data_IF_677574029448
#
_entry.id   IF_677574029448
#
_cell.length_a   1.000
_cell.length_b   1.000
_cell.length_c   1.000
_cell.angle_alpha   90.00
_cell.angle_beta   90.00
_cell.angle_gamma   90.00
#
_symmetry.space_group_name_H-M   'P 1'
#
loop_
_entity.id
_entity.type
_entity.pdbx_description
1 polymer ?
#
# COMPACT_ATOMS: atom_id res chain seq x y z
N UNK A 1 -39.62 34.25 -46.73
CA UNK A 1 -38.66 32.74 -47.30
C UNK A 1 -37.67 32.20 -46.26
N UNK A 2 -38.08 31.24 -45.63
CA UNK A 2 -37.02 30.14 -44.88
C UNK A 2 -36.59 29.09 -45.76
N UNK A 3 -35.41 29.21 -45.49
CA UNK A 3 -34.82 28.18 -46.42
C UNK A 3 -34.99 26.81 -45.40
N UNK A 4 -35.04 25.60 -46.31
CA UNK A 4 -35.38 24.25 -46.08
C UNK A 4 -33.79 23.79 -46.02
N UNK A 5 -33.61 23.64 -44.82
CA UNK A 5 -31.97 22.68 -44.82
C UNK A 5 -32.07 21.21 -45.02
N UNK A 6 -31.99 20.59 -46.20
CA UNK A 6 -32.22 19.34 -46.65
C UNK A 6 -30.80 18.34 -45.71
N UNK A 7 -30.95 17.96 -44.82
CA UNK A 7 -30.36 17.05 -43.91
C UNK A 7 -30.31 15.30 -44.11
N UNK A 8 -29.16 15.14 -45.46
CA UNK A 8 -28.64 13.60 -46.06
C UNK A 8 -28.75 13.14 -44.83
N UNK A 9 -29.52 11.89 -45.17
CA UNK A 9 -28.90 10.44 -44.24
C UNK A 9 -27.82 9.83 -44.38
N UNK A 10 -27.48 9.71 -43.60
CA UNK A 10 -25.87 8.96 -43.74
C UNK A 10 -25.69 7.59 -44.34
N UNK A 11 -24.99 7.44 -45.02
CA UNK A 11 -25.10 5.79 -45.68
C UNK A 11 -24.29 4.80 -44.68
N UNK A 12 -25.08 3.78 -45.03
CA UNK A 12 -24.80 2.59 -43.76
C UNK A 12 -23.11 1.92 -43.82
N UNK A 13 -22.38 2.23 -44.86
CA UNK A 13 -21.07 2.12 -44.57
C UNK A 13 -20.05 3.24 -43.82
N UNK A 14 -20.77 4.52 -43.85
CA UNK A 14 -20.17 5.10 -42.98
C UNK A 14 -20.76 4.71 -41.59
N UNK A 15 -21.65 4.51 -41.49
CA UNK A 15 -22.62 4.01 -40.12
C UNK A 15 -21.58 2.46 -39.75
N UNK A 16 -20.98 2.01 -40.29
CA UNK A 16 -20.32 1.09 -39.93
C UNK A 16 -18.95 1.31 -39.57
N UNK A 17 -18.28 1.91 -39.80
CA UNK A 17 -17.37 2.45 -39.96
C UNK A 17 -16.70 3.30 -38.48
N UNK A 18 -17.99 4.23 -38.43
CA UNK A 18 -18.51 4.64 -36.99
C UNK A 18 -17.80 3.93 -35.86
N UNK A 19 -19.30 3.00 -35.87
CA UNK A 19 -19.34 1.70 -35.03
C UNK A 19 -17.66 1.48 -34.44
N UNK A 20 -17.37 0.63 -35.71
CA UNK A 20 -15.94 -0.17 -35.82
C UNK A 20 -14.86 0.87 -35.22
N UNK A 21 -14.57 2.26 -35.29
CA UNK A 21 -13.94 3.34 -34.72
C UNK A 21 -14.08 3.21 -33.54
N UNK A 22 -15.26 3.33 -33.03
CA UNK A 22 -16.08 3.51 -31.46
C UNK A 22 -15.46 3.00 -30.78
N UNK A 23 -16.39 1.57 -31.03
CA UNK A 23 -15.45 0.11 -30.77
C UNK A 23 -13.97 0.07 -30.82
N UNK A 24 -13.29 0.35 -31.40
CA UNK A 24 -11.81 0.36 -31.32
C UNK A 24 -11.11 1.04 -30.33
N UNK A 25 -11.55 2.44 -30.66
CA UNK A 25 -11.08 3.21 -29.02
C UNK A 25 -11.73 2.87 -27.88
N UNK A 26 -12.90 2.55 -27.59
CA UNK A 26 -13.20 1.96 -26.32
C UNK A 26 -12.87 1.05 -25.95
N UNK A 27 -12.28 -0.07 -26.88
CA UNK A 27 -11.11 -1.14 -26.35
C UNK A 27 -9.64 -0.98 -25.79
N UNK A 28 -9.34 0.04 -26.47
CA UNK A 28 -8.16 0.72 -26.15
C UNK A 28 -8.06 1.46 -24.66
N UNK A 29 -9.03 2.30 -24.47
CA UNK A 29 -9.60 2.90 -23.21
C UNK A 29 -9.46 1.88 -22.26
N UNK A 30 -10.13 0.86 -22.64
CA UNK A 30 -10.64 0.32 -21.21
C UNK A 30 -9.20 -0.81 -21.02
N UNK A 31 -8.72 -1.29 -22.13
CA UNK A 31 -7.24 -2.06 -22.07
C UNK A 31 -6.15 -1.28 -21.13
N UNK A 32 -6.03 0.33 -21.43
CA UNK A 32 -4.87 1.32 -20.99
C UNK A 32 -5.41 1.48 -19.62
N UNK A 33 -6.94 1.41 -19.20
CA UNK A 33 -7.19 1.36 -17.36
C UNK A 33 -6.65 0.44 -17.12
N UNK A 34 -7.17 -0.89 -17.36
CA UNK A 34 -6.22 -1.75 -16.67
C UNK A 34 -5.14 -2.48 -16.76
N UNK A 35 -4.57 -1.53 -17.36
CA UNK A 35 -2.42 -1.67 -17.09
C UNK A 35 -2.52 -1.08 -16.02
N UNK A 36 -3.19 0.15 -15.66
CA UNK A 36 -2.48 0.95 -14.55
C UNK A 36 -3.12 0.58 -13.25
N UNK A 37 -3.89 -0.24 -13.18
CA UNK A 37 -4.23 -0.79 -11.84
C UNK A 37 -3.27 -2.34 -11.20
N UNK A 38 -2.44 -2.33 -12.35
CA UNK A 38 -1.19 -3.44 -11.52
C UNK A 38 -0.58 -3.65 -10.64
N UNK A 39 -0.37 -1.98 -10.83
CA UNK A 39 0.82 -1.00 -9.61
C UNK A 39 0.43 -1.34 -7.87
N UNK A 40 -0.74 -1.16 -8.17
CA UNK A 40 -1.80 -1.05 -6.46
C UNK A 40 -1.62 -2.19 -5.67
N UNK A 41 -0.59 -3.08 -5.65
CA UNK A 41 -0.67 -4.50 -4.79
C UNK A 41 -0.74 -4.20 -3.05
N UNK A 42 -1.66 -3.78 -2.63
CA UNK A 42 -1.70 -3.75 -0.97
C UNK A 42 -1.25 -4.95 -0.37
N UNK A 43 0.18 -4.95 0.62
CA UNK A 43 0.53 -6.01 0.96
C UNK A 43 -0.18 -6.54 1.79
N UNK A 44 -0.76 -7.83 1.94
CA UNK A 44 -1.83 -8.30 3.02
C UNK A 44 -1.25 -9.53 3.01
N UNK A 45 -1.27 -10.18 4.54
CA UNK A 45 -0.97 -11.74 5.17
C UNK A 45 -1.88 -12.66 4.45
N UNK A 46 -1.45 -13.87 4.11
CA UNK A 46 -2.11 -15.08 3.86
C UNK A 46 -3.18 -15.12 5.14
N UNK A 47 -4.70 -15.49 4.32
CA UNK A 47 -5.72 -15.73 4.94
C UNK A 47 -5.68 -16.69 5.54
N UNK A 48 -5.97 -16.79 6.90
CA UNK A 48 -6.20 -17.19 8.51
C UNK A 48 -4.58 -17.38 9.19
N UNK A 49 -3.68 -16.95 8.88
CA UNK A 49 -2.52 -16.67 9.70
C UNK A 49 -3.32 -15.90 10.87
N UNK A 50 -2.20 -16.72 12.04
CA UNK A 50 -2.50 -16.26 13.37
C UNK A 50 -1.14 -15.53 13.77
N UNK A 51 -1.40 -14.59 13.59
CA UNK A 51 0.54 -13.88 14.30
C UNK A 51 0.72 -14.17 15.54
N UNK A 52 2.64 -14.63 15.86
CA UNK A 52 2.59 -15.43 16.98
C UNK A 52 3.85 -13.91 17.12
N UNK A 53 3.52 -13.38 18.31
CA UNK A 53 4.74 -12.42 18.54
C UNK A 53 6.13 -12.30 19.26
N UNK A 54 6.17 -13.77 19.51
CA UNK A 54 7.21 -14.49 19.74
C UNK A 54 8.99 -15.04 18.39
N UNK A 55 7.45 -15.49 17.61
CA UNK A 55 8.23 -15.23 16.20
C UNK A 55 8.31 -13.80 15.49
N UNK A 56 7.50 -12.96 15.92
CA UNK A 56 7.55 -11.49 15.48
C UNK A 56 8.88 -11.10 16.05
N UNK A 57 9.43 -11.13 17.58
CA UNK A 57 10.47 -10.94 17.94
C UNK A 57 11.55 -11.51 17.29
N UNK A 58 11.81 -12.30 16.72
CA UNK A 58 12.82 -12.58 16.56
C UNK A 58 13.18 -12.12 14.81
N UNK A 59 11.99 -11.72 13.86
CA UNK A 59 11.86 -11.13 12.87
C UNK A 59 12.12 -9.76 13.03
N UNK A 60 11.46 -8.76 14.08
CA UNK A 60 12.28 -7.72 14.04
C UNK A 60 13.80 -7.63 14.62
N UNK A 61 14.08 -8.19 15.52
CA UNK A 61 15.63 -8.47 15.84
C UNK A 61 16.73 -8.41 14.31
N UNK A 62 16.01 -9.21 13.12
CA UNK A 62 16.64 -9.48 12.48
C UNK A 62 16.93 -8.59 11.42
N UNK A 63 15.53 -7.63 11.30
CA UNK A 63 15.05 -6.76 10.30
C UNK A 63 15.20 -5.42 10.37
N UNK A 64 14.79 -4.54 11.58
CA UNK A 64 13.91 -3.69 11.83
C UNK A 64 15.03 -2.95 13.45
N UNK A 65 15.61 -3.97 14.16
CA UNK A 65 16.25 -3.30 15.55
C UNK A 65 17.24 -2.77 15.06
N UNK A 66 18.05 -3.04 13.86
CA UNK A 66 19.35 -1.83 13.54
C UNK A 66 18.87 -0.77 13.51
N UNK A 67 17.86 -0.20 13.18
CA UNK A 67 17.65 0.97 13.37
C UNK A 67 16.36 1.87 14.28
N UNK A 68 15.68 0.97 14.70
CA UNK A 68 14.45 1.26 15.80
C UNK A 68 14.70 0.78 17.21
N UNK A 69 15.83 0.08 16.93
CA UNK A 69 16.58 -0.20 18.47
C UNK A 69 15.84 -1.45 18.85
N UNK A 70 16.65 -2.57 19.89
CA UNK A 70 16.76 -4.04 19.89
C UNK A 70 15.29 -3.71 20.96
N UNK A 71 14.71 -2.75 21.31
CA UNK A 71 13.86 -2.83 22.44
C UNK A 71 12.75 -1.87 22.05
N UNK A 72 12.70 -1.92 20.57
CA UNK A 72 11.73 -0.82 20.50
C UNK A 72 11.74 0.60 21.00
N UNK A 73 12.91 1.21 21.60
CA UNK A 73 13.03 2.30 22.23
C UNK A 73 13.61 3.66 21.19
N UNK A 74 13.46 2.74 19.84
CA UNK A 74 14.85 3.94 18.64
C UNK A 74 16.40 3.74 18.85
N UNK A 75 16.93 4.27 17.81
CA UNK A 75 18.12 4.69 17.86
C UNK A 75 18.59 6.25 16.94
N UNK A 76 19.39 6.47 17.27
CA UNK A 76 20.07 7.41 16.66
C UNK A 76 19.61 7.28 14.75
N UNK A 77 19.34 6.13 14.84
CA UNK A 77 18.82 5.89 12.82
C UNK A 77 17.57 5.62 12.66
N UNK A 78 16.59 5.76 13.56
CA UNK A 78 15.24 5.67 13.70
C UNK A 78 14.15 5.78 14.49
N UNK A 79 13.60 6.22 14.55
CA UNK A 79 12.19 6.67 15.47
C UNK A 79 11.67 5.26 17.00
N UNK A 80 11.53 5.58 18.15
CA UNK A 80 10.62 4.24 18.79
C UNK A 80 9.87 3.94 18.09
N UNK A 81 9.06 2.50 17.98
CA UNK A 81 7.95 2.09 17.73
C UNK A 81 7.02 2.00 19.23
N UNK A 82 7.55 2.27 20.34
CA UNK A 82 7.25 2.44 21.79
C UNK A 82 6.72 3.94 21.98
N UNK A 83 6.13 4.40 20.80
CA UNK A 83 5.67 6.03 21.29
C UNK A 83 3.82 6.14 20.60
N UNK A 84 3.48 6.48 21.44
CA UNK A 84 1.60 6.53 21.17
C UNK A 84 1.41 7.13 19.55
N UNK A 85 2.15 7.48 19.26
CA UNK A 85 2.22 7.86 17.39
C UNK A 85 1.45 6.64 16.42
N UNK A 86 2.45 5.43 16.76
CA UNK A 86 2.13 4.40 16.54
C UNK A 86 0.73 3.32 17.07
N UNK A 87 0.20 3.89 18.17
CA UNK A 87 -0.98 3.41 18.29
C UNK A 87 -1.80 2.64 16.97
N UNK A 88 -2.79 1.64 17.21
CA UNK A 88 -3.27 1.11 16.38
C UNK A 88 -4.18 1.91 15.76
N UNK A 89 -5.01 3.01 16.39
CA UNK A 89 -5.89 4.09 16.24
C UNK A 89 -4.98 5.11 15.28
N UNK A 90 -4.07 5.51 15.02
CA UNK A 90 -3.27 6.52 14.60
C UNK A 90 -2.33 5.83 13.57
N UNK A 91 -1.54 4.54 13.64
CA UNK A 91 -0.84 3.73 12.80
C UNK A 91 -1.17 2.53 13.18
N UNK A 92 -2.46 2.22 12.09
CA UNK A 92 -3.22 0.52 11.88
C UNK A 92 -1.72 -0.06 11.69
N UNK A 93 -2.07 -1.86 11.48
CA UNK A 93 -1.76 -2.61 11.47
C UNK A 93 -1.06 -2.60 9.93
N UNK A 94 -1.77 -2.02 8.75
CA UNK A 94 -1.49 -2.12 7.53
C UNK A 94 -0.36 -0.93 7.56
N UNK A 95 0.08 -0.12 8.25
CA UNK A 95 0.99 1.05 7.92
C UNK A 95 2.36 0.28 8.17
N UNK A 96 2.17 -0.46 9.27
CA UNK A 96 3.59 -1.29 9.53
C UNK A 96 4.03 -2.28 8.27
N UNK A 97 2.78 -2.77 6.97
CA UNK A 97 2.49 -3.53 6.30
C UNK A 97 3.42 -2.83 4.83
N UNK A 98 3.24 -2.01 4.62
CA UNK A 98 3.41 -0.69 4.07
C UNK A 98 4.51 0.21 3.83
N UNK A 99 5.06 0.19 4.95
CA UNK A 99 6.20 0.80 5.52
C UNK A 99 7.40 -0.37 5.23
N UNK A 100 7.50 -1.51 5.81
CA UNK A 100 7.98 -2.64 5.04
C UNK A 100 8.19 -2.50 3.44
N UNK A 101 7.17 -2.83 2.86
CA UNK A 101 7.03 -2.89 1.48
C UNK A 101 7.64 -1.67 0.63
N UNK A 102 7.19 -0.46 1.38
CA UNK A 102 7.29 0.79 0.37
C UNK A 102 8.75 1.34 0.72
N UNK A 103 8.83 1.40 2.39
CA UNK A 103 9.42 2.54 2.79
C UNK A 103 8.42 3.66 3.11
N UNK A 104 9.05 4.44 3.93
CA UNK A 104 8.25 5.82 4.23
C UNK A 104 8.94 6.83 4.17
N UNK A 105 8.29 7.82 3.97
CA UNK A 105 8.83 9.18 3.20
C UNK A 105 8.80 9.59 5.27
N UNK A 106 10.06 10.78 5.66
CA UNK A 106 9.87 11.10 6.74
C UNK A 106 8.92 12.51 6.62
N UNK A 107 8.00 12.29 8.15
CA UNK A 107 6.40 13.21 8.51
C UNK A 107 6.59 13.60 10.33
N UNK A 108 6.92 12.72 10.45
CA UNK A 108 6.53 12.81 12.06
C UNK A 108 8.19 12.91 13.33
N UNK A 109 9.24 12.65 12.37
CA UNK A 109 10.88 12.62 13.54
C UNK A 109 11.54 13.22 12.11
N UNK A 110 12.57 13.69 12.51
CA UNK A 110 13.97 13.87 11.87
C UNK A 110 14.63 12.82 11.48
N UNK A 111 14.27 11.44 11.49
CA UNK A 111 14.96 10.79 11.53
C UNK A 111 15.60 10.39 9.54
N UNK A 112 14.73 10.95 8.68
CA UNK A 112 14.90 10.73 7.48
C UNK A 112 14.10 9.59 6.86
N UNK A 113 14.16 9.16 5.45
CA UNK A 113 13.33 8.11 4.74
C UNK A 113 13.38 6.74 5.47
N UNK A 114 12.80 6.12 5.51
CA UNK A 114 12.99 4.90 5.75
C UNK A 114 12.67 3.96 4.43
N UNK A 115 14.09 2.97 4.47
CA UNK A 115 14.05 2.40 3.08
C UNK A 115 13.04 1.18 3.02
N UNK A 116 12.97 0.73 1.90
CA UNK A 116 12.01 -0.24 1.85
C UNK A 116 12.82 -1.81 2.42
N UNK A 117 12.20 -2.36 2.94
CA UNK A 117 12.48 -3.78 3.37
C UNK A 117 12.19 -5.07 2.56
N UNK A 118 12.89 -5.40 1.10
CA UNK A 118 12.11 -6.09 0.52
C UNK A 118 12.12 -7.75 0.81
N UNK A 119 13.32 -7.99 1.46
CA UNK A 119 12.94 -9.32 2.31
C UNK A 119 12.18 -10.15 3.73
N UNK A 120 11.33 -9.36 3.61
CA UNK A 120 10.25 -9.28 4.91
C UNK A 120 8.59 -9.78 4.00
N UNK A 121 8.46 -10.96 4.30
CA UNK A 121 6.79 -10.90 4.06
C UNK A 121 6.08 -10.59 4.41
N UNK A 122 4.51 -10.28 3.44
CA UNK A 122 3.69 -9.92 4.68
C UNK A 122 3.46 -10.74 6.28
N UNK A 123 3.38 -12.07 6.10
CA UNK A 123 3.36 -12.75 7.05
C UNK A 123 4.40 -12.17 8.38
N UNK A 124 5.49 -12.17 7.94
CA UNK A 124 6.75 -11.90 9.14
C UNK A 124 6.26 -10.74 9.49
N UNK A 125 5.98 -9.49 8.32
CA UNK A 125 5.49 -8.14 8.95
C UNK A 125 3.94 -8.85 9.57
N UNK A 126 3.46 -8.99 9.69
CA UNK A 126 2.04 -9.69 10.97
C UNK A 126 2.78 -10.19 12.21
N UNK A 127 3.36 -10.66 11.87
CA UNK A 127 4.16 -11.51 13.12
C UNK A 127 4.98 -10.25 13.86
N UNK A 128 5.92 -9.50 13.08
CA UNK A 128 6.52 -8.13 13.44
C UNK A 128 5.42 -7.27 14.49
N UNK A 129 3.98 -7.03 13.90
CA UNK A 129 3.67 -6.08 13.94
C UNK A 129 2.70 -6.35 15.29
N UNK A 130 2.56 -8.28 15.64
CA UNK A 130 2.09 -8.76 16.58
C UNK A 130 3.16 -8.49 18.23
N UNK A 131 4.47 -8.60 17.17
CA UNK A 131 5.25 -8.22 18.64
C UNK A 131 5.25 -6.77 19.17
N UNK A 132 5.23 -5.95 17.89
CA UNK A 132 5.27 -4.33 18.38
C UNK A 132 3.85 -4.12 19.13
N UNK A 133 2.46 -4.89 18.93
CA UNK A 133 1.50 -4.03 19.54
C UNK A 133 1.80 -4.77 21.04
N UNK A 134 2.34 -5.96 21.43
CA UNK A 134 2.33 -6.66 22.89
C UNK A 134 3.30 -5.46 23.35
N UNK A 135 4.54 -5.82 22.64
CA UNK A 135 4.91 -4.54 23.70
C UNK A 135 4.69 -3.02 24.04
N UNK A 136 4.07 -2.09 22.88
CA UNK A 136 3.39 -0.99 22.79
C UNK A 136 2.08 -1.29 24.32
N UNK A 137 1.33 -2.61 24.15
CA UNK A 137 0.27 -2.79 25.91
C UNK A 137 0.60 -2.86 27.01
N UNK A 138 1.74 -3.48 26.98
CA UNK A 138 3.00 -3.51 27.80
C UNK A 138 2.94 -2.27 28.85
N UNK A 139 3.28 -0.93 27.93
CA UNK A 139 3.69 -0.17 28.56
C UNK A 139 2.19 0.99 28.43
N UNK A 140 0.96 0.74 27.88
CA UNK A 140 -0.25 1.30 28.05
C UNK A 140 -0.37 1.94 26.70
N UNK A 141 0.46 1.65 25.93
CA UNK A 141 0.27 2.42 24.54
C UNK A 141 -1.04 1.18 23.85
N UNK A 142 -2.34 2.00 23.55
CA UNK A 142 -3.13 0.47 22.84
C UNK A 142 -4.20 1.60 21.97
#
# INVERSE_FOLDING_TARGET
>A
MPLAINRARPSASHMRKTVRQKLVAGVLVVAGITAYAQGWQIPKPSPGLIPNSAVGKALYAKNCASCHGIALNGSDKGPPLLHRIYEPSHHADIAFQLAAKNGVRAHHWQFGDMAPVPQVTPDDVAHITAYVRAAQKKVGIQ
#
